data_IF_121308825386
#
_entry.id   IF_121308825386
#
_cell.length_a   1.000
_cell.length_b   1.000
_cell.length_c   1.000
_cell.angle_alpha   90.00
_cell.angle_beta   90.00
_cell.angle_gamma   90.00
#
_symmetry.space_group_name_H-M   'P 1'
#
loop_
_entity.id
_entity.type
_entity.pdbx_description
1 polymer ?
#
# COMPACT_ATOMS: atom_id res chain seq x y z
N UNK A 1 -25.50 -31.42 12.37
CA UNK A 1 -25.19 -29.63 13.09
C UNK A 1 -24.28 -29.48 13.49
N UNK A 2 -23.38 -28.18 12.93
CA UNK A 2 -23.59 -27.90 11.91
C UNK A 2 -22.05 -27.74 10.93
N UNK A 3 -22.13 -27.71 9.25
CA UNK A 3 -20.97 -27.48 9.24
C UNK A 3 -20.74 -26.64 8.07
N UNK A 4 -20.31 -25.57 9.16
CA UNK A 4 -19.55 -24.14 8.55
C UNK A 4 -19.44 -24.31 7.47
N UNK A 5 -20.45 -23.15 6.81
CA UNK A 5 -20.01 -22.88 5.61
C UNK A 5 -19.15 -21.50 5.32
N UNK A 6 -17.72 -22.17 5.18
CA UNK A 6 -16.68 -20.90 4.60
C UNK A 6 -17.70 -20.92 3.67
N UNK A 7 -17.74 -19.41 3.39
CA UNK A 7 -18.54 -18.48 2.33
C UNK A 7 -16.78 -18.13 1.74
N UNK A 8 -16.70 -18.93 0.68
CA UNK A 8 -15.42 -18.41 -0.79
C UNK A 8 -15.78 -17.25 -0.51
N UNK A 9 -14.71 -16.46 -0.72
CA UNK A 9 -14.80 -15.53 -1.07
C UNK A 9 -14.72 -14.80 -2.45
N UNK A 10 -16.01 -14.38 -3.13
CA UNK A 10 -15.58 -14.29 -4.43
C UNK A 10 -14.39 -13.29 -4.83
N UNK A 11 -13.45 -13.57 -5.77
CA UNK A 11 -12.51 -13.24 -6.14
C UNK A 11 -12.66 -11.97 -6.36
N UNK A 12 -14.16 -11.15 -7.01
CA UNK A 12 -14.61 -10.05 -7.57
C UNK A 12 -14.75 -8.77 -6.20
N UNK A 13 -14.12 -9.05 -4.73
CA UNK A 13 -14.26 -8.62 -3.82
C UNK A 13 -12.66 -8.45 -3.11
N UNK A 14 -11.92 -9.39 -3.24
CA UNK A 14 -10.15 -9.32 -2.89
C UNK A 14 -9.68 -8.43 -2.30
N UNK A 15 -9.32 -8.02 -1.29
CA UNK A 15 -8.26 -7.14 -1.21
C UNK A 15 -6.91 -7.35 -1.20
N UNK A 16 -5.88 -6.72 -2.03
CA UNK A 16 -4.58 -6.75 -1.35
C UNK A 16 -4.07 -5.72 -1.03
N UNK A 17 -3.60 -5.65 -0.27
CA UNK A 17 -2.28 -4.90 0.98
C UNK A 17 -0.78 -5.08 0.37
N UNK A 18 -0.22 -3.66 -0.18
CA UNK A 18 0.72 -3.86 -0.94
C UNK A 18 2.14 -2.83 -0.15
N UNK A 19 2.44 -3.15 0.86
CA UNK A 19 3.90 -2.17 1.38
C UNK A 19 5.17 -1.94 0.29
N UNK A 20 5.20 -1.12 0.08
CA UNK A 20 6.60 -0.39 -0.55
C UNK A 20 7.69 -0.47 0.06
N UNK A 21 8.77 -1.19 0.29
CA UNK A 21 9.84 -1.26 1.14
C UNK A 21 11.27 -1.63 0.20
N UNK A 22 11.40 -1.54 -1.05
CA UNK A 22 12.12 -2.08 -1.85
C UNK A 22 13.39 -0.46 -1.71
N UNK A 23 13.06 0.46 -1.35
CA UNK A 23 14.00 1.94 -1.51
C UNK A 23 15.03 1.61 -0.48
N UNK A 24 16.74 1.70 -0.94
CA UNK A 24 17.66 1.90 -0.38
C UNK A 24 17.59 3.02 1.05
N UNK A 25 16.70 4.16 0.86
CA UNK A 25 16.82 4.88 2.55
C UNK A 25 17.89 5.56 2.16
N UNK A 26 18.10 6.46 0.87
CA UNK A 26 19.67 7.35 0.48
C UNK A 26 19.15 8.24 1.48
N UNK A 27 18.11 9.08 1.47
CA UNK A 27 18.38 10.16 2.64
C UNK A 27 18.05 9.84 4.24
N UNK A 28 17.68 8.57 4.78
CA UNK A 28 17.29 8.60 5.83
C UNK A 28 18.65 7.24 6.38
N UNK A 29 19.46 6.96 4.81
CA UNK A 29 20.83 6.62 5.46
C UNK A 29 20.89 5.02 5.51
N UNK A 30 19.68 4.11 5.60
CA UNK A 30 19.46 2.36 5.05
C UNK A 30 18.44 2.51 4.79
N UNK A 31 18.31 1.13 4.32
CA UNK A 31 16.73 0.73 3.86
C UNK A 31 15.56 1.02 4.75
N UNK A 32 14.99 1.61 5.09
CA UNK A 32 13.85 1.98 5.97
C UNK A 32 12.74 0.35 6.57
N UNK A 33 12.95 -0.65 5.52
CA UNK A 33 13.16 -1.74 6.17
C UNK A 33 13.32 -2.14 7.33
N UNK A 34 14.26 -2.12 7.46
CA UNK A 34 15.22 -2.48 8.90
C UNK A 34 15.06 -1.19 9.93
N UNK A 35 14.10 0.13 9.53
CA UNK A 35 13.96 1.06 10.71
C UNK A 35 13.66 0.47 11.63
N UNK A 36 13.94 0.86 13.00
CA UNK A 36 13.24 0.99 14.38
C UNK A 36 13.67 -0.84 14.44
N UNK A 37 14.95 -1.50 14.23
CA UNK A 37 14.69 -3.17 14.40
C UNK A 37 13.65 -4.00 13.72
N UNK A 38 13.27 -2.91 12.86
CA UNK A 38 12.04 -3.92 11.52
C UNK A 38 10.71 -3.36 12.22
N UNK A 39 10.57 -2.82 12.96
CA UNK A 39 9.36 -2.07 13.68
C UNK A 39 8.33 -1.67 12.72
N UNK A 40 9.01 -1.01 11.82
CA UNK A 40 8.19 -0.01 11.13
C UNK A 40 7.88 -1.12 10.27
N UNK A 41 8.51 -1.93 9.73
CA UNK A 41 7.89 -3.30 9.14
C UNK A 41 6.59 -4.12 9.60
N UNK A 42 6.44 -4.32 10.63
CA UNK A 42 5.85 -4.62 11.57
C UNK A 42 4.30 -3.90 11.48
N UNK A 43 4.15 -2.57 11.58
CA UNK A 43 3.53 -1.68 11.65
C UNK A 43 2.74 -1.64 10.38
N UNK A 44 3.16 -1.32 9.63
CA UNK A 44 2.80 -1.38 8.00
C UNK A 44 1.91 -2.49 7.25
N UNK A 45 2.72 -4.01 8.05
CA UNK A 45 2.20 -5.17 7.82
C UNK A 45 0.49 -5.31 8.58
N UNK A 46 0.80 -5.07 9.92
CA UNK A 46 -0.31 -4.98 10.40
C UNK A 46 -1.50 -3.89 10.16
N UNK A 47 -1.34 -2.92 9.96
CA UNK A 47 -1.82 -1.86 9.47
C UNK A 47 -2.56 -2.58 8.40
N UNK A 48 -2.14 -3.08 7.15
CA UNK A 48 -3.07 -3.77 6.06
C UNK A 48 -4.01 -4.93 6.15
N UNK A 49 -3.02 -5.60 6.87
CA UNK A 49 -3.75 -6.71 7.58
C UNK A 49 -5.50 -6.40 8.78
N UNK A 50 -5.22 -5.75 9.52
CA UNK A 50 -6.16 -5.29 10.48
C UNK A 50 -7.17 -4.39 9.94
N UNK A 51 -6.33 -3.70 8.67
CA UNK A 51 -7.35 -2.85 7.60
C UNK A 51 -8.49 -3.46 6.78
N UNK A 52 -8.18 -4.86 6.58
CA UNK A 52 -8.90 -5.21 6.20
C UNK A 52 -8.89 -5.63 4.36
N UNK A 53 -6.98 -5.97 4.88
CA UNK A 53 -6.62 -7.17 3.26
C UNK A 53 -6.49 -7.98 3.54
N UNK A 54 -7.14 -9.20 2.45
CA UNK A 54 -7.10 -10.17 2.78
C UNK A 54 -5.69 -10.96 2.43
N UNK A 55 -4.92 -10.53 1.53
CA UNK A 55 -3.74 -11.03 1.16
C UNK A 55 -2.36 -9.81 1.72
N UNK A 56 -1.53 -9.47 1.99
CA UNK A 56 -0.62 -8.69 2.19
C UNK A 56 0.78 -9.08 1.85
N UNK A 57 1.65 -8.31 0.92
CA UNK A 57 1.98 -8.13 -0.05
C UNK A 57 3.38 -7.24 0.29
N UNK A 58 5.03 -7.65 0.61
CA UNK A 58 5.78 -7.07 1.26
C UNK A 58 6.91 -6.82 -0.13
N UNK A 59 7.15 -5.25 -1.00
CA UNK A 59 7.82 -5.41 -1.94
C UNK A 59 9.42 -5.06 -1.32
N UNK A 60 9.81 -6.00 -1.52
CA UNK A 60 11.57 -5.69 -0.93
C UNK A 60 12.41 -5.43 -2.29
N UNK A 61 13.33 -5.06 -1.88
CA UNK A 61 14.66 -4.60 -3.08
C UNK A 61 16.02 -4.20 -2.02
N UNK A 62 16.28 -3.33 -2.25
CA UNK A 62 17.90 -2.76 -1.77
C UNK A 62 18.07 -4.07 -0.32
N UNK A 63 17.58 -3.99 0.43
CA UNK A 63 16.88 -5.16 1.51
C UNK A 63 16.36 -6.61 1.04
N UNK A 64 16.81 -7.03 1.74
CA UNK A 64 15.75 -8.71 1.67
C UNK A 64 16.00 -9.21 3.00
N UNK A 65 14.29 -8.89 3.67
CA UNK A 65 14.17 -9.64 4.93
C UNK A 65 13.59 -10.56 5.82
N UNK A 66 12.90 -10.96 6.49
CA UNK A 66 12.24 -12.05 6.80
C UNK A 66 10.76 -11.12 6.84
N UNK A 67 9.56 -11.11 6.37
CA UNK A 67 8.81 -10.64 6.71
C UNK A 67 7.59 -11.28 7.89
N UNK A 68 7.07 -10.30 8.40
CA UNK A 68 6.19 -11.31 9.38
C UNK A 68 4.65 -11.61 8.81
N UNK A 69 4.54 -12.92 9.58
CA UNK A 69 2.95 -13.03 9.02
C UNK A 69 1.57 -11.98 9.03
N UNK A 70 0.62 -12.20 8.38
CA UNK A 70 0.41 -12.78 7.46
C UNK A 70 1.35 -12.52 6.31
N UNK A 71 1.95 -11.80 6.14
CA UNK A 71 2.56 -11.65 5.00
C UNK A 71 3.51 -12.26 4.00
N UNK A 72 3.43 -11.89 2.46
CA UNK A 72 4.49 -12.64 2.32
C UNK A 72 5.09 -11.52 1.42
N UNK A 73 6.75 -11.84 0.66
CA UNK A 73 7.32 -11.05 0.16
C UNK A 73 6.98 -11.30 -1.17
N UNK A 74 7.71 -10.28 -2.17
CA UNK A 74 8.57 -10.19 -3.42
C UNK A 74 9.81 -9.36 -3.52
N UNK A 75 10.58 -9.74 -4.22
CA UNK A 75 11.68 -8.71 -4.50
C UNK A 75 11.54 -8.23 -6.20
N UNK A 76 11.56 -7.00 -5.99
CA UNK A 76 11.09 -6.05 -7.10
C UNK A 76 12.96 -6.19 -7.82
N UNK A 77 12.55 -6.64 -9.30
CA UNK A 77 13.23 -6.79 -10.10
C UNK A 77 13.97 -5.44 -10.76
N UNK A 78 15.24 -4.87 -10.22
CA UNK A 78 15.14 -3.31 -10.92
C UNK A 78 14.76 -2.46 -9.84
N UNK A 79 14.39 -2.85 -9.02
CA UNK A 79 14.34 -1.69 -7.78
C UNK A 79 15.53 -0.44 -7.64
N UNK A 80 16.61 -0.93 -8.27
CA UNK A 80 17.67 0.06 -8.56
C UNK A 80 17.11 1.32 -9.79
N UNK A 81 16.25 1.12 -10.67
CA UNK A 81 15.47 1.74 -11.87
C UNK A 81 14.53 2.53 -11.13
N UNK A 82 14.13 2.88 -10.09
CA UNK A 82 13.14 3.65 -8.88
C UNK A 82 11.71 3.25 -8.68
N UNK A 83 11.09 3.87 -8.25
CA UNK A 83 9.77 3.62 -7.39
C UNK A 83 8.63 2.54 -8.87
N UNK A 84 8.94 3.27 -9.77
CA UNK A 84 8.16 2.57 -10.56
C UNK A 84 8.58 1.35 -10.41
N UNK A 85 9.38 0.50 -10.46
CA UNK A 85 9.78 -0.64 -10.57
C UNK A 85 8.93 -1.88 -9.61
N UNK A 86 9.10 -0.91 -8.04
CA UNK A 86 8.65 -1.81 -6.79
C UNK A 86 6.63 -1.67 -6.77
N UNK A 87 6.74 -0.90 -7.43
CA UNK A 87 4.68 -0.60 -7.45
C UNK A 87 4.80 -1.57 -8.68
N UNK A 88 5.43 -1.37 -9.62
CA UNK A 88 5.12 -2.67 -10.69
C UNK A 88 4.71 -4.26 -10.01
N UNK A 89 5.57 -4.86 -9.70
CA UNK A 89 5.97 -5.85 -9.09
C UNK A 89 5.29 -6.09 -7.72
N UNK A 90 4.58 -5.22 -7.31
CA UNK A 90 3.90 -4.98 -6.18
C UNK A 90 2.13 -5.57 -6.93
N UNK A 91 1.89 -5.24 -7.74
CA UNK A 91 0.80 -4.67 -8.27
C UNK A 91 0.90 -6.01 -9.51
N UNK A 92 1.85 -6.14 -9.64
CA UNK A 92 1.93 -8.05 -10.12
C UNK A 92 1.84 -8.93 -9.32
N UNK A 93 2.07 -9.00 -8.52
CA UNK A 93 2.06 -9.83 -7.84
C UNK A 93 0.48 -9.70 -6.55
N UNK A 94 -0.28 -8.91 -6.98
CA UNK A 94 -1.48 -8.46 -6.30
C UNK A 94 -2.55 -9.51 -7.12
N UNK A 95 -2.08 -10.01 -8.25
CA UNK A 95 -2.99 -10.88 -9.41
C UNK A 95 -4.15 -10.39 -9.63
N UNK A 96 -4.94 -11.20 -9.00
CA UNK A 96 -6.42 -10.92 -9.64
C UNK A 96 -7.10 -9.98 -8.30
N UNK A 97 -7.03 -9.39 -7.38
CA UNK A 97 -7.74 -8.74 -6.24
C UNK A 97 -8.06 -7.72 -6.89
N UNK A 98 -9.84 -7.28 -6.47
CA UNK A 98 -10.26 -6.10 -7.06
C UNK A 98 -10.13 -5.08 -6.41
N UNK A 99 -9.17 -4.43 -5.38
CA UNK A 99 -8.81 -3.20 -4.67
C UNK A 99 -7.29 -4.05 -3.91
N UNK A 100 -6.33 -2.96 -4.52
CA UNK A 100 -5.27 -2.76 -3.98
C UNK A 100 -4.89 -1.52 -3.16
N UNK A 101 -4.68 -1.51 -1.85
CA UNK A 101 -3.91 -0.95 -1.10
C UNK A 101 -2.42 -0.73 -0.89
N UNK A 102 -2.72 0.59 -1.32
CA UNK A 102 -0.86 0.52 -1.32
C UNK A 102 -0.42 1.24 0.10
N UNK A 103 0.71 1.16 0.37
CA UNK A 103 1.04 1.45 1.59
C UNK A 103 2.83 1.76 1.67
N UNK A 104 3.77 2.23 2.34
CA UNK A 104 4.78 2.75 2.53
C UNK A 104 5.13 2.16 4.44
N UNK A 105 6.33 1.94 4.11
CA UNK A 105 6.80 1.35 5.99
C UNK A 105 7.65 3.01 6.65
N UNK A 106 7.22 3.95 5.87
CA UNK A 106 7.86 5.09 6.68
C UNK A 106 7.11 6.21 7.32
N UNK A 107 5.96 5.63 7.07
CA UNK A 107 4.53 6.46 7.95
C UNK A 107 3.96 5.56 8.79
N UNK A 108 5.12 5.25 10.19
CA UNK A 108 4.91 4.09 11.14
C UNK A 108 3.46 4.62 11.85
N UNK A 109 3.02 5.66 12.06
CA UNK A 109 2.10 5.93 13.01
C UNK A 109 0.78 6.08 12.49
N UNK A 110 0.83 5.65 10.66
CA UNK A 110 -0.78 4.99 10.25
C UNK A 110 -0.95 3.53 10.34
N UNK A 111 -2.16 3.54 10.90
CA UNK A 111 -2.54 2.08 11.13
C UNK A 111 -3.80 1.57 10.39
N UNK A 112 -4.54 0.42 11.38
CA UNK A 112 -5.61 -0.17 10.50
C UNK A 112 -6.68 0.84 10.28
N UNK A 113 -7.09 1.56 11.12
CA UNK A 113 -8.22 2.31 11.07
C UNK A 113 -8.29 3.10 10.20
N UNK A 114 -7.20 3.68 9.56
CA UNK A 114 -6.85 4.29 8.24
C UNK A 114 -6.96 3.54 7.26
N UNK A 115 -6.17 2.92 7.29
CA UNK A 115 -6.64 1.78 6.21
C UNK A 115 -7.74 1.04 5.71
N UNK A 116 -8.96 1.02 6.76
CA UNK A 116 -10.20 0.53 6.34
C UNK A 116 -10.86 1.66 6.26
N UNK A 117 -10.83 2.55 6.55
CA UNK A 117 -11.48 3.81 6.56
C UNK A 117 -11.25 4.31 5.22
N UNK A 118 -10.41 4.42 4.36
CA UNK A 118 -9.79 4.75 2.93
C UNK A 118 -10.15 3.60 1.83
N UNK A 119 -10.06 1.97 2.23
CA UNK A 119 -10.36 1.05 1.55
C UNK A 119 -12.38 1.33 1.96
N UNK A 120 -12.84 1.67 2.40
CA UNK A 120 -14.39 1.93 2.65
C UNK A 120 -14.53 3.07 1.72
N UNK A 121 -14.22 4.15 1.69
CA UNK A 121 -13.98 5.43 0.91
C UNK A 121 -14.09 5.04 -0.68
N UNK A 122 -12.92 4.34 -1.25
CA UNK A 122 -13.04 4.01 -2.68
C UNK A 122 -14.32 2.28 -3.12
N UNK A 123 -14.74 1.60 -1.53
CA UNK A 123 -15.73 0.68 -2.37
C UNK A 123 -16.79 1.72 -2.11
N UNK A 124 -17.54 2.54 -1.32
CA UNK A 124 -18.34 3.84 -1.89
C UNK A 124 -18.47 4.45 -3.07
N UNK A 125 -17.05 4.80 -3.66
CA UNK A 125 -16.90 5.87 -5.00
C UNK A 125 -17.21 5.10 -6.43
N UNK A 126 -17.80 6.11 -6.83
CA UNK A 126 -18.44 5.58 -8.66
C UNK A 126 -16.60 5.27 -9.33
N UNK A 127 -15.40 5.70 -8.57
CA UNK A 127 -13.91 5.66 -9.34
C UNK A 127 -13.63 4.43 -8.80
N UNK A 128 -14.18 4.19 -7.81
CA UNK A 128 -12.93 3.05 -7.16
C UNK A 128 -11.56 3.66 -6.36
N UNK A 129 -11.50 4.93 -6.34
CA UNK A 129 -10.26 5.33 -6.00
C UNK A 129 -10.33 6.24 -5.36
N UNK A 130 -9.21 5.90 -3.91
CA UNK A 130 -9.37 6.84 -2.59
C UNK A 130 -8.29 6.85 -2.45
N UNK A 131 -7.96 8.27 -1.43
CA UNK A 131 -6.22 8.12 -0.80
C UNK A 131 -6.87 9.04 0.59
N UNK A 132 -5.73 8.15 1.74
CA UNK A 132 -5.76 9.10 2.86
C UNK A 132 -5.11 11.01 2.10
N UNK A 133 -5.70 11.56 3.53
CA UNK A 133 -5.41 12.93 3.65
C UNK A 133 -5.14 13.10 5.13
N UNK A 134 -4.45 14.00 5.24
CA UNK A 134 -3.77 14.17 7.08
C UNK A 134 -3.60 15.79 7.01
N UNK A 135 -4.83 16.44 7.77
CA UNK A 135 -4.41 18.22 7.38
C UNK A 135 -4.71 19.09 6.39
N UNK A 136 -5.24 18.20 5.44
CA UNK A 136 -5.20 18.65 4.03
C UNK A 136 -4.23 18.23 3.08
N UNK A 137 -3.21 17.30 3.56
CA UNK A 137 -1.73 16.76 3.20
C UNK A 137 -2.08 15.67 2.49
N UNK A 138 -2.13 15.22 0.97
CA UNK A 138 -2.42 13.94 0.36
C UNK A 138 -1.37 12.96 1.09
N UNK A 139 -1.44 12.00 1.18
CA UNK A 139 -0.71 10.63 2.01
C UNK A 139 -1.49 9.27 1.79
N UNK A 140 -0.28 8.48 2.44
CA UNK A 140 -0.76 6.84 2.14
C UNK A 140 -1.60 6.61 3.36
N UNK A 141 -2.63 5.32 3.15
CA UNK A 141 -2.58 4.51 2.08
C UNK A 141 -3.22 5.01 1.10
N UNK A 142 -3.10 4.62 -0.15
CA UNK A 142 -3.85 4.95 -1.31
C UNK A 142 -5.00 3.49 -1.91
N UNK A 143 -5.97 3.71 -2.74
CA UNK A 143 -6.64 2.51 -3.00
C UNK A 143 -6.69 2.69 -4.41
N UNK A 144 -6.35 1.24 -4.40
CA UNK A 144 -6.90 1.27 -6.57
C UNK A 144 -7.79 0.43 -7.18
N UNK A 145 -9.04 0.21 -7.17
CA UNK A 145 -9.80 -0.81 -8.32
C UNK A 145 -9.00 -1.12 -9.07
N UNK A 146 -9.28 -2.49 -9.93
CA UNK A 146 -8.50 -3.17 -10.52
C UNK A 146 -8.98 -2.85 -11.57
N UNK A 147 -9.47 -1.88 -12.64
CA UNK A 147 -10.01 -1.68 -13.53
C UNK A 147 -9.01 -0.10 -13.78
N UNK A 148 -8.23 0.17 -12.91
CA UNK A 148 -7.25 1.25 -13.20
C UNK A 148 -5.81 0.95 -13.11
N UNK A 149 -5.80 -0.55 -12.54
CA UNK A 149 -4.37 -1.16 -12.61
C UNK A 149 -3.55 -1.32 -14.01
N UNK A 150 -4.25 -1.13 -15.05
CA UNK A 150 -3.39 -0.85 -16.46
C UNK A 150 -3.39 0.19 -16.85
N UNK A 151 -3.93 1.07 -16.28
CA UNK A 151 -3.79 2.85 -16.56
C UNK A 151 -2.59 3.18 -15.85
N UNK A 152 -2.80 2.73 -14.38
CA UNK A 152 -1.59 3.27 -13.25
C UNK A 152 -0.19 2.63 -13.20
N UNK A 153 -0.34 1.02 -13.99
CA UNK A 153 0.91 0.31 -14.66
C UNK A 153 1.08 1.09 -15.78
N UNK A 154 1.14 1.74 -16.72
CA UNK A 154 1.24 2.45 -17.73
C UNK A 154 1.73 3.79 -17.18
N UNK A 155 1.67 4.30 -16.42
CA UNK A 155 1.78 6.02 -15.82
C UNK A 155 2.82 5.57 -14.98
N UNK A 156 3.57 4.35 -15.15
CA UNK A 156 4.41 4.57 -14.11
C UNK A 156 6.10 4.34 -15.13
N UNK A 157 6.69 5.33 -14.13
CA UNK A 157 8.34 5.84 -14.59
C UNK A 157 9.41 6.48 -14.34
N UNK A 158 10.72 5.76 -13.89
CA UNK A 158 11.25 6.65 -13.20
C UNK A 158 11.26 6.45 -11.86
N UNK A 159 10.93 6.92 -10.71
CA UNK A 159 10.85 7.40 -9.24
C UNK A 159 9.44 7.98 -9.17
N UNK A 160 8.49 7.69 -9.98
CA UNK A 160 7.14 7.93 -9.70
C UNK A 160 6.56 6.78 -9.51
N UNK A 161 5.82 6.85 -8.13
CA UNK A 161 4.74 5.84 -7.65
C UNK A 161 3.26 6.43 -8.18
N UNK A 162 2.62 5.71 -7.68
CA UNK A 162 1.04 6.19 -7.33
C UNK A 162 0.60 7.62 -7.41
N UNK A 163 1.49 8.31 -6.70
CA UNK A 163 1.05 10.13 -6.29
C UNK A 163 0.95 10.20 -8.24
N UNK A 164 1.21 9.89 -8.83
CA UNK A 164 1.60 11.23 -10.60
C UNK A 164 0.14 10.58 -11.32
N UNK A 165 -0.27 8.83 -10.89
CA UNK A 165 -1.60 8.71 -11.60
C UNK A 165 -2.81 9.30 -10.96
N UNK A 166 -2.24 9.36 -9.76
CA UNK A 166 -3.43 10.51 -9.07
C UNK A 166 -3.67 11.42 -9.22
N UNK A 167 -2.14 12.76 -10.01
CA UNK A 167 -2.38 13.96 -9.60
C UNK A 167 -3.37 14.58 -10.80
N UNK A 168 -3.86 15.35 -10.63
CA UNK A 168 -4.84 16.34 -11.83
C UNK A 168 -6.41 15.39 -11.70
N UNK A 169 -6.11 14.36 -11.31
CA UNK A 169 -7.75 13.27 -11.38
C UNK A 169 -8.71 14.45 -10.19
N UNK A 170 -9.88 14.25 -10.61
CA UNK A 170 -11.19 14.94 -9.69
C UNK A 170 -11.75 14.04 -9.50
N UNK A 171 -11.48 12.45 -9.84
CA UNK A 171 -12.66 11.71 -9.92
C UNK A 171 -11.94 10.81 -8.18
N UNK A 172 -10.50 11.16 -7.41
CA UNK A 172 -10.40 10.27 -6.14
C UNK A 172 -11.34 10.85 -4.67
N UNK A 173 -11.44 9.81 -4.65
CA UNK A 173 -11.92 10.22 -2.61
C UNK A 173 -10.57 10.85 -2.09
N UNK A 174 -10.86 11.94 -1.72
CA UNK A 174 -9.70 12.45 -0.34
C UNK A 174 -10.67 11.93 0.79
N UNK A 175 -9.71 11.21 1.82
CA UNK A 175 -10.22 11.17 2.70
C UNK A 175 -9.76 11.17 3.97
N UNK A 176 -10.19 12.71 5.03
CA UNK A 176 -9.66 13.25 5.95
C UNK A 176 -9.57 11.98 7.24
N UNK A 177 -7.80 11.64 7.54
CA UNK A 177 -7.49 11.14 8.37
C UNK A 177 -6.37 11.29 9.34
N UNK A 178 -6.45 12.85 9.72
CA UNK A 178 -5.44 13.24 10.50
C UNK A 178 -6.18 13.10 12.02
N UNK A 179 -7.30 12.95 12.08
CA UNK A 179 -7.97 12.22 13.33
C UNK A 179 -7.38 11.11 14.21
N UNK A 180 -6.27 9.99 13.05
CA UNK A 180 -6.08 8.82 13.18
C UNK A 180 -4.56 8.71 12.91
N UNK A 181 -3.35 9.55 12.61
CA UNK A 181 -2.48 9.72 12.57
C UNK A 181 -1.62 10.98 11.75
N UNK A 182 -0.29 11.04 11.97
CA UNK A 182 0.07 12.59 11.47
C UNK A 182 -0.12 12.28 9.73
N UNK A 183 0.46 11.18 9.27
CA UNK A 183 0.64 10.68 8.13
C UNK A 183 2.07 10.96 7.45
N UNK A 184 2.82 11.92 8.35
CA UNK A 184 4.08 12.16 8.11
C UNK A 184 5.17 11.39 7.64
N UNK A 185 5.49 10.80 6.12
CA UNK A 185 6.89 9.92 6.01
C UNK A 185 8.31 10.59 6.52
N UNK A 186 8.59 9.57 7.39
CA UNK A 186 9.97 10.12 8.13
C UNK A 186 11.04 9.56 7.04
N UNK A 187 11.66 10.40 6.47
CA UNK A 187 12.57 10.66 5.14
C UNK A 187 14.02 10.64 5.61
N UNK A 188 14.18 11.51 6.63
CA UNK A 188 15.30 11.42 7.64
C UNK A 188 15.86 11.54 9.25
N UNK A 189 16.71 11.15 9.91
CA UNK A 189 17.10 10.88 11.27
C UNK A 189 17.70 11.68 11.97
#
# INVERSE_FOLDING_TARGET
>A
MVAGNTIAMSKADAVAGVVLAAGAGSRYGMPKVLAAEGQWLDRAVAALDGGGCDDVIVVLGAAVVDVPAPARSVVATGWADGMSASVRDGLNAAGDAEWIVLHTVDTPDVGADAVARVLFAARGSRSGLARAVYDGRPGHPVVVARRHLAALAASLHGDQGARSFLAGRDDVSAVECGDLATGVDIDER
#
